data_IF_997652197950
#
_entry.id   IF_997652197950
#
_cell.length_a   1.000
_cell.length_b   1.000
_cell.length_c   1.000
_cell.angle_alpha   90.00
_cell.angle_beta   90.00
_cell.angle_gamma   90.00
#
_symmetry.space_group_name_H-M   'P 1'
#
loop_
_entity.id
_entity.type
_entity.pdbx_description
1 polymer ?
#
# COMPACT_ATOMS: atom_id res chain seq x y z
N UNK A 1 55.60 -91.88 52.81
CA UNK A 1 55.56 -90.69 54.14
C UNK A 1 55.31 -89.81 53.45
N UNK A 2 54.12 -88.91 53.82
CA UNK A 2 54.17 -87.64 53.64
C UNK A 2 52.72 -87.56 52.27
N UNK A 3 51.74 -86.82 52.09
CA UNK A 3 51.10 -85.84 53.49
C UNK A 3 49.42 -86.39 52.12
N UNK A 4 48.59 -86.06 53.46
CA UNK A 4 46.94 -85.94 52.48
C UNK A 4 46.65 -84.91 52.85
N UNK A 5 46.51 -84.03 51.85
CA UNK A 5 45.81 -82.57 52.06
C UNK A 5 44.21 -82.60 52.06
N UNK A 6 43.94 -81.91 53.51
CA UNK A 6 42.61 -81.46 53.84
C UNK A 6 41.77 -81.03 53.32
N UNK A 7 40.62 -81.46 52.83
CA UNK A 7 39.94 -80.30 52.06
C UNK A 7 39.28 -79.37 53.49
N UNK A 8 39.29 -78.37 53.26
CA UNK A 8 38.83 -77.49 54.30
C UNK A 8 37.78 -76.93 54.24
N UNK A 9 36.15 -77.70 54.15
CA UNK A 9 35.28 -77.58 53.92
C UNK A 9 34.38 -75.89 54.81
N UNK A 10 33.98 -75.20 53.70
CA UNK A 10 33.46 -73.75 54.21
C UNK A 10 32.66 -73.88 55.20
N UNK A 11 32.39 -72.75 56.19
CA UNK A 11 31.14 -72.82 57.41
C UNK A 11 30.31 -72.43 57.02
N UNK A 12 28.66 -73.24 57.30
CA UNK A 12 27.36 -72.59 56.67
C UNK A 12 27.11 -71.38 57.74
N UNK A 13 26.92 -70.15 57.58
CA UNK A 13 26.00 -69.31 58.44
C UNK A 13 24.55 -68.80 58.03
N UNK A 14 23.66 -69.13 58.50
CA UNK A 14 22.38 -68.74 58.59
C UNK A 14 22.60 -67.48 59.15
N UNK A 15 21.62 -66.75 58.25
CA UNK A 15 20.97 -65.60 58.59
C UNK A 15 19.46 -65.47 58.28
N UNK A 16 18.71 -64.84 59.44
CA UNK A 16 17.15 -65.19 58.92
C UNK A 16 16.63 -63.95 58.82
N UNK A 17 15.56 -63.76 58.15
CA UNK A 17 14.60 -62.74 57.58
C UNK A 17 15.00 -61.65 57.13
N UNK A 18 13.99 -61.29 55.99
CA UNK A 18 13.83 -60.69 54.70
C UNK A 18 12.68 -60.97 53.46
N UNK A 19 11.33 -60.46 54.06
CA UNK A 19 10.62 -60.59 53.22
C UNK A 19 10.14 -59.56 52.53
N UNK A 20 10.51 -59.72 51.42
CA UNK A 20 10.08 -58.75 50.37
C UNK A 20 10.77 -58.99 48.81
N UNK A 21 10.60 -58.91 47.61
CA UNK A 21 9.37 -58.37 47.21
C UNK A 21 9.53 -57.88 45.55
N UNK A 22 8.71 -58.90 45.24
CA UNK A 22 8.68 -58.93 43.44
C UNK A 22 8.62 -57.45 42.36
N UNK A 23 9.63 -56.49 42.29
CA UNK A 23 9.88 -56.05 41.46
C UNK A 23 10.74 -55.80 40.23
N UNK A 24 10.05 -55.96 39.25
CA UNK A 24 10.55 -56.04 37.89
C UNK A 24 10.98 -54.17 37.36
N UNK A 25 11.80 -53.93 38.10
CA UNK A 25 11.11 -52.27 37.76
C UNK A 25 11.86 -52.16 36.16
N UNK A 26 11.27 -51.95 35.00
CA UNK A 26 11.10 -51.98 33.81
C UNK A 26 11.63 -49.95 33.49
N UNK A 27 13.19 -49.69 34.01
CA UNK A 27 13.29 -48.14 34.26
C UNK A 27 13.58 -47.55 32.45
N UNK A 28 12.40 -47.67 31.75
CA UNK A 28 11.81 -46.90 30.82
C UNK A 28 12.73 -45.32 30.74
N UNK A 29 13.67 -45.39 30.59
CA UNK A 29 14.55 -43.96 30.47
C UNK A 29 13.48 -43.15 29.42
N UNK A 30 12.91 -41.86 30.29
CA UNK A 30 12.18 -41.11 29.36
C UNK A 30 13.50 -40.07 28.63
N UNK A 31 14.20 -40.23 27.98
CA UNK A 31 14.66 -39.32 27.30
C UNK A 31 13.94 -38.25 27.05
N UNK A 32 14.21 -36.95 27.88
CA UNK A 32 13.14 -35.69 27.56
C UNK A 32 13.36 -35.73 25.36
N UNK A 33 12.61 -35.10 24.75
CA UNK A 33 13.24 -34.87 23.77
C UNK A 33 13.17 -33.60 24.08
N UNK A 34 15.05 -32.92 23.47
CA UNK A 34 15.07 -31.98 23.52
C UNK A 34 14.39 -31.00 22.28
N UNK A 35 13.70 -29.67 22.28
CA UNK A 35 13.29 -29.52 20.93
C UNK A 35 13.90 -29.32 20.17
N UNK A 36 13.35 -30.14 19.10
CA UNK A 36 14.17 -30.00 17.71
C UNK A 36 14.33 -28.58 17.36
N UNK A 37 15.79 -28.17 17.54
CA UNK A 37 15.32 -27.15 16.61
C UNK A 37 15.70 -26.91 15.30
N UNK A 38 14.19 -26.41 15.13
CA UNK A 38 13.55 -26.00 13.65
C UNK A 38 14.92 -25.07 13.28
N UNK A 39 15.53 -25.41 12.43
CA UNK A 39 16.38 -24.32 11.23
C UNK A 39 15.82 -23.52 10.71
N UNK A 40 15.54 -22.45 11.12
CA UNK A 40 14.39 -21.31 10.54
C UNK A 40 14.36 -21.66 9.14
N UNK A 41 13.51 -21.30 8.08
CA UNK A 41 13.19 -21.53 6.69
C UNK A 41 14.40 -20.10 6.24
N UNK A 42 14.39 -20.75 5.24
CA UNK A 42 15.54 -19.17 4.21
C UNK A 42 14.46 -18.36 3.92
N UNK A 43 14.89 -17.08 4.18
CA UNK A 43 13.73 -15.74 3.41
C UNK A 43 14.04 -15.51 2.14
N UNK A 44 13.78 -14.82 1.55
CA UNK A 44 13.81 -13.87 0.43
C UNK A 44 13.83 -12.78 0.15
N UNK A 45 15.12 -11.93 -0.16
CA UNK A 45 15.56 -10.76 0.03
C UNK A 45 14.94 -9.37 -0.80
N UNK A 46 13.92 -8.66 -0.33
CA UNK A 46 13.91 -7.72 -1.69
C UNK A 46 14.50 -5.99 -1.32
N UNK A 47 15.00 -5.39 -2.31
CA UNK A 47 15.73 -4.38 -2.86
C UNK A 47 15.71 -3.35 -3.90
N UNK A 48 15.81 -2.25 -3.92
CA UNK A 48 15.77 -0.95 -4.89
C UNK A 48 14.81 0.03 -4.66
N UNK A 49 14.48 0.79 -5.46
CA UNK A 49 14.44 2.44 -5.31
C UNK A 49 13.06 2.50 -5.31
N UNK A 50 12.58 3.39 -4.77
CA UNK A 50 10.96 4.03 -4.52
C UNK A 50 10.45 5.30 -5.31
N UNK A 51 9.61 5.16 -6.11
CA UNK A 51 8.84 6.26 -6.57
C UNK A 51 7.56 6.68 -5.89
N UNK A 52 7.08 8.00 -6.06
CA UNK A 52 5.88 8.64 -5.38
C UNK A 52 5.53 9.50 -6.23
N UNK A 53 4.46 9.07 -7.66
CA UNK A 53 3.94 9.97 -8.11
C UNK A 53 5.10 10.43 -8.80
N UNK A 54 5.51 11.54 -9.55
CA UNK A 54 6.69 11.62 -10.20
C UNK A 54 7.84 12.07 -9.55
N UNK A 55 7.71 12.27 -8.50
CA UNK A 55 9.21 11.85 -7.34
C UNK A 55 9.49 11.22 -6.52
N UNK A 56 11.00 11.02 -6.63
CA UNK A 56 11.45 10.13 -5.45
C UNK A 56 11.43 9.72 -3.94
N UNK A 57 10.80 8.55 -3.57
CA UNK A 57 10.44 8.52 -2.13
C UNK A 57 11.27 9.57 -0.69
N UNK A 58 10.59 10.12 -0.35
CA UNK A 58 11.92 10.65 0.53
C UNK A 58 12.19 9.68 2.12
N UNK A 59 13.42 9.43 2.62
CA UNK A 59 14.12 9.04 3.63
C UNK A 59 12.94 8.86 4.81
N UNK A 60 13.00 7.70 5.25
CA UNK A 60 12.33 7.33 6.46
C UNK A 60 10.54 6.86 6.19
N UNK A 61 10.36 6.83 4.74
CA UNK A 61 8.94 6.75 3.99
C UNK A 61 9.14 5.15 4.39
N UNK A 62 8.17 4.37 4.73
CA UNK A 62 8.02 3.19 5.32
C UNK A 62 7.74 2.11 4.06
N UNK A 63 8.28 0.95 3.45
CA UNK A 63 8.06 -0.14 2.66
C UNK A 63 7.66 -1.04 3.17
N UNK A 64 6.63 -1.86 3.10
CA UNK A 64 6.37 -2.89 3.84
C UNK A 64 6.08 -4.27 2.58
N UNK A 65 5.90 -5.52 3.29
CA UNK A 65 5.74 -6.77 2.02
C UNK A 65 4.66 -7.65 2.77
N UNK A 66 3.78 -7.87 2.33
CA UNK A 66 2.61 -8.72 2.87
C UNK A 66 1.93 -10.09 1.40
N UNK A 67 1.69 -10.94 1.94
CA UNK A 67 1.33 -12.15 1.87
C UNK A 67 -0.41 -12.41 2.29
N UNK A 68 -1.30 -12.17 1.44
CA UNK A 68 -2.59 -11.92 1.74
C UNK A 68 -2.63 -10.92 2.49
N UNK A 69 -3.28 -10.67 3.98
CA UNK A 69 -4.09 -9.47 4.95
C UNK A 69 -2.77 -9.57 5.85
N UNK A 70 -1.45 -10.26 5.35
CA UNK A 70 -0.70 -10.43 7.09
C UNK A 70 0.99 -9.76 6.27
N UNK A 71 1.34 -8.81 7.11
CA UNK A 71 2.25 -8.13 7.20
C UNK A 71 3.80 -9.21 7.41
N UNK A 72 4.54 -9.13 6.76
CA UNK A 72 5.70 -10.27 6.87
C UNK A 72 7.13 -9.99 7.00
N UNK A 73 7.18 -8.78 6.14
CA UNK A 73 8.05 -7.99 6.28
C UNK A 73 8.29 -6.19 6.60
N UNK A 74 8.90 -5.45 7.38
CA UNK A 74 8.71 -4.17 7.19
C UNK A 74 10.02 -3.43 6.86
N UNK A 75 10.85 -2.09 6.28
CA UNK A 75 11.63 -1.66 6.44
C UNK A 75 11.49 0.12 6.04
N UNK A 76 12.56 0.61 5.81
CA UNK A 76 12.72 2.22 5.40
C UNK A 76 13.02 2.92 4.19
N UNK A 77 12.72 3.96 3.90
CA UNK A 77 13.75 4.34 2.58
C UNK A 77 15.04 4.46 3.05
N UNK A 78 16.36 5.22 2.80
CA UNK A 78 16.98 5.76 3.06
C UNK A 78 17.36 6.74 2.15
N UNK A 79 18.62 7.89 2.68
CA UNK A 79 18.81 9.16 2.44
C UNK A 79 19.34 8.67 0.88
N UNK A 80 19.38 7.67 0.11
CA UNK A 80 19.81 7.59 -1.63
C UNK A 80 18.15 6.88 -2.59
N UNK A 81 17.34 7.14 -1.41
CA UNK A 81 16.06 6.95 -1.73
C UNK A 81 15.43 5.42 -2.40
N UNK A 82 16.59 4.44 -1.78
CA UNK A 82 16.30 2.94 -1.59
C UNK A 82 15.85 2.44 -0.38
N UNK A 83 15.59 0.85 -0.82
CA UNK A 83 14.22 0.44 0.42
C UNK A 83 15.65 -1.00 0.49
N UNK A 84 15.54 -2.05 1.62
CA UNK A 84 16.38 -3.35 1.81
C UNK A 84 17.51 -3.25 1.34
N UNK A 85 18.50 -1.99 1.28
CA UNK A 85 20.13 -2.14 1.11
C UNK A 85 20.55 -2.37 2.36
N UNK A 86 21.86 -2.73 2.72
CA UNK A 86 22.67 -2.71 3.49
C UNK A 86 24.39 -2.16 2.97
N UNK A 87 24.73 -1.20 3.85
CA UNK A 87 25.75 -0.88 3.85
C UNK A 87 27.47 -1.20 4.12
N UNK A 88 27.19 -2.51 5.63
CA UNK A 88 27.88 -2.68 6.22
C UNK A 88 27.93 -4.51 5.96
N UNK A 89 29.55 -4.95 5.47
CA UNK A 89 29.65 -6.48 5.37
C UNK A 89 28.89 -6.95 3.98
N UNK A 90 29.36 -7.04 3.25
CA UNK A 90 28.86 -8.08 2.33
C UNK A 90 27.51 -8.21 1.01
N UNK A 91 26.56 -6.98 1.27
CA UNK A 91 25.34 -7.03 0.73
C UNK A 91 23.83 -8.52 0.88
N UNK A 92 24.12 -8.76 2.55
CA UNK A 92 22.80 -9.20 2.65
C UNK A 92 21.57 -8.06 3.50
N UNK A 93 20.69 -7.55 2.53
CA UNK A 93 19.99 -6.80 2.78
C UNK A 93 18.99 -6.59 3.98
N UNK A 94 18.65 -5.98 4.55
CA UNK A 94 17.49 -5.72 5.92
C UNK A 94 16.23 -6.55 5.40
N UNK A 95 15.73 -6.30 4.41
CA UNK A 95 13.80 -6.72 4.17
C UNK A 95 14.04 -7.72 3.41
N UNK A 96 13.72 -8.59 4.17
CA UNK A 96 13.57 -10.13 4.25
C UNK A 96 11.98 -10.48 3.92
N UNK A 97 11.49 -11.31 3.63
CA UNK A 97 10.61 -12.33 4.02
C UNK A 97 10.22 -13.10 4.15
N UNK A 98 10.09 -14.18 5.56
CA UNK A 98 10.68 -15.69 6.01
C UNK A 98 9.53 -16.26 4.69
N UNK A 99 10.33 -17.63 4.60
CA UNK A 99 9.69 -18.72 4.30
C UNK A 99 8.46 -19.56 5.60
N UNK A 100 7.61 -19.84 4.88
CA UNK A 100 6.99 -21.10 6.13
C UNK A 100 8.05 -22.02 6.31
N UNK A 101 7.74 -22.42 7.74
CA UNK A 101 8.05 -23.76 8.60
C UNK A 101 7.44 -24.75 8.13
N UNK A 102 7.97 -25.95 7.47
CA UNK A 102 6.90 -27.35 7.41
C UNK A 102 6.58 -28.55 8.85
N UNK A 103 7.07 -27.43 9.66
CA UNK A 103 6.70 -27.89 11.06
C UNK A 103 5.43 -27.45 11.49
N UNK A 104 5.19 -26.36 11.07
CA UNK A 104 3.60 -25.08 11.83
C UNK A 104 3.62 -24.87 10.61
N UNK A 105 2.80 -25.35 9.45
CA UNK A 105 2.63 -24.73 8.23
C UNK A 105 1.59 -23.44 7.71
N UNK A 106 1.36 -22.30 7.79
CA UNK A 106 0.92 -21.22 6.83
C UNK A 106 0.86 -20.60 8.26
N UNK A 107 2.32 -20.50 8.57
CA UNK A 107 2.25 -19.13 10.47
C UNK A 107 3.50 -18.23 9.81
N UNK A 108 4.55 -19.07 9.60
CA UNK A 108 5.74 -18.44 9.91
C UNK A 108 6.71 -17.60 8.26
N UNK A 109 5.62 -18.08 7.63
CA UNK A 109 6.39 -17.18 6.49
C UNK A 109 5.24 -17.96 5.02
N UNK A 110 6.15 -17.31 3.99
CA UNK A 110 5.56 -17.57 2.86
C UNK A 110 5.37 -19.02 2.02
N UNK A 111 4.70 -19.32 1.32
CA UNK A 111 5.02 -20.80 0.64
C UNK A 111 5.33 -20.61 -0.64
N UNK A 112 6.27 -21.31 -1.49
CA UNK A 112 6.17 -21.21 -2.66
C UNK A 112 5.07 -21.10 -3.77
N UNK A 113 5.13 -19.99 -4.58
CA UNK A 113 3.71 -19.38 -5.10
C UNK A 113 2.91 -19.03 -4.73
N UNK A 114 3.15 -18.27 -3.57
CA UNK A 114 2.00 -17.03 -3.05
C UNK A 114 2.42 -15.55 -3.37
N UNK A 115 1.81 -15.17 -3.64
CA UNK A 115 1.93 -13.11 -3.92
C UNK A 115 2.19 -12.59 -2.83
N UNK A 116 3.49 -12.47 -2.97
CA UNK A 116 3.87 -11.30 -2.15
C UNK A 116 3.57 -9.57 -2.94
N UNK A 117 2.46 -8.83 -2.15
CA UNK A 117 2.11 -7.61 -2.17
C UNK A 117 3.10 -6.21 -1.37
N UNK A 118 2.99 -5.36 -2.23
CA UNK A 118 4.41 -4.60 -1.00
C UNK A 118 3.31 -3.20 -1.36
N UNK A 119 3.74 -2.56 -0.34
CA UNK A 119 2.91 -1.28 0.34
C UNK A 119 4.40 -0.19 0.89
N UNK A 120 4.13 0.74 0.54
CA UNK A 120 4.63 2.33 0.47
C UNK A 120 3.63 3.10 1.26
N UNK A 121 4.49 3.65 2.16
CA UNK A 121 3.50 4.36 3.50
C UNK A 121 1.87 3.76 3.28
N UNK A 122 1.65 2.50 3.31
CA UNK A 122 0.53 1.75 3.49
C UNK A 122 -0.57 1.32 2.26
N UNK A 123 0.05 2.39 0.94
CA UNK A 123 -0.69 2.07 -0.43
C UNK A 123 0.07 1.19 -1.31
N UNK A 124 -0.47 0.14 -1.82
CA UNK A 124 -0.33 -0.78 -2.86
C UNK A 124 0.58 0.00 -3.73
N UNK A 125 1.84 -0.32 -3.77
CA UNK A 125 2.34 -0.10 -5.12
C UNK A 125 2.69 -0.70 -6.22
N UNK A 126 2.47 -0.41 -7.40
CA UNK A 126 3.17 -1.23 -8.53
C UNK A 126 4.62 -1.36 -8.76
N UNK A 127 5.18 -3.16 -8.91
CA UNK A 127 6.14 -3.05 -9.33
C UNK A 127 7.02 -3.58 -10.56
N UNK A 128 8.13 -2.90 -10.53
CA UNK A 128 9.00 -3.55 -11.88
C UNK A 128 10.04 -4.58 -11.09
N UNK A 129 10.22 -5.65 -11.49
CA UNK A 129 11.25 -6.51 -11.33
C UNK A 129 12.26 -6.07 -12.72
N UNK A 130 13.73 -5.72 -12.27
CA UNK A 130 14.86 -4.71 -12.56
C UNK A 130 15.42 -6.24 -13.34
N UNK A 131 15.77 -7.26 -13.41
CA UNK A 131 16.54 -8.08 -13.69
C UNK A 131 15.72 -9.08 -14.77
N UNK A 132 14.39 -9.21 -14.73
CA UNK A 132 13.54 -9.51 -15.83
C UNK A 132 12.89 -8.48 -16.61
N UNK A 133 13.41 -7.03 -16.37
CA UNK A 133 12.65 -6.07 -17.05
C UNK A 133 10.73 -5.91 -16.95
N UNK A 134 10.36 -6.65 -16.14
CA UNK A 134 8.79 -6.86 -16.38
C UNK A 134 8.01 -5.97 -15.23
N UNK A 135 7.25 -5.60 -15.43
CA UNK A 135 5.58 -4.78 -14.55
C UNK A 135 4.78 -5.80 -13.60
N UNK A 136 4.88 -6.12 -12.67
CA UNK A 136 4.00 -6.68 -11.75
C UNK A 136 3.03 -6.32 -10.98
N UNK A 137 1.83 -7.38 -10.47
CA UNK A 137 0.79 -6.66 -10.09
C UNK A 137 1.03 -7.33 -8.42
N UNK A 138 1.89 -8.14 -8.64
CA UNK A 138 2.31 -8.85 -7.59
C UNK A 138 3.96 -9.73 -7.46
N UNK A 139 4.35 -9.85 -6.66
CA UNK A 139 5.94 -11.20 -6.89
C UNK A 139 5.22 -12.20 -6.17
N UNK A 140 5.60 -13.32 -7.58
CA UNK A 140 5.29 -15.01 -7.01
C UNK A 140 6.65 -15.03 -5.97
N UNK A 141 6.20 -16.07 -4.31
CA UNK A 141 7.36 -16.00 -3.96
C UNK A 141 8.12 -16.98 -4.02
N UNK A 142 9.36 -17.20 -4.37
CA UNK A 142 10.48 -18.33 -4.09
C UNK A 142 11.41 -18.11 -2.82
N UNK A 143 11.76 -19.26 -2.62
CA UNK A 143 12.67 -19.74 -1.19
C UNK A 143 13.95 -19.87 -1.77
N UNK A 144 14.83 -19.10 -1.01
CA UNK A 144 16.01 -18.68 -1.21
C UNK A 144 16.63 -17.82 -2.61
N UNK A 145 16.03 -16.60 -2.04
CA UNK A 145 16.50 -16.02 -3.06
C UNK A 145 16.70 -14.19 -2.71
N UNK A 146 16.80 -13.39 -4.20
CA UNK A 146 16.81 -12.12 -3.81
C UNK A 146 16.34 -12.07 -4.84
N UNK A 147 15.74 -10.86 -4.88
CA UNK A 147 15.06 -10.01 -6.15
C UNK A 147 15.52 -8.72 -6.19
N UNK A 148 15.74 -8.08 -7.48
CA UNK A 148 15.66 -6.20 -7.17
C UNK A 148 14.12 -5.44 -7.70
N UNK A 149 13.73 -5.43 -6.96
CA UNK A 149 11.91 -4.65 -7.23
C UNK A 149 12.15 -3.30 -7.24
N UNK A 150 11.94 -2.66 -8.23
CA UNK A 150 11.78 -0.94 -8.57
C UNK A 150 10.26 -0.65 -8.05
N UNK A 151 9.85 -0.16 -6.86
CA UNK A 151 8.37 0.16 -6.35
C UNK A 151 7.90 1.43 -6.79
N UNK A 152 6.53 1.63 -7.08
CA UNK A 152 5.90 2.75 -7.76
C UNK A 152 4.37 2.96 -7.39
N UNK A 153 4.35 4.09 -6.31
CA UNK A 153 2.91 4.60 -6.03
C UNK A 153 2.48 5.70 -6.85
N UNK A 154 1.65 5.35 -7.66
CA UNK A 154 0.49 6.10 -8.17
C UNK A 154 -0.31 7.64 -7.06
N UNK A 155 0.34 8.64 -7.22
CA UNK A 155 -0.46 9.37 -5.84
C UNK A 155 -1.75 10.13 -7.21
N UNK A 156 -3.17 10.05 -6.75
CA UNK A 156 -3.90 10.73 -7.80
C UNK A 156 -3.91 11.76 -7.49
N UNK A 157 -4.75 12.76 -8.66
CA UNK A 157 -4.46 14.68 -8.02
C UNK A 157 -5.70 14.53 -7.26
N UNK A 158 -5.38 15.61 -6.24
CA UNK A 158 -6.70 15.66 -5.47
C UNK A 158 -6.38 17.44 -5.38
N UNK A 159 -6.03 18.26 -6.10
CA UNK A 159 -6.22 19.31 -6.76
C UNK A 159 -7.80 19.40 -6.76
N UNK A 160 -8.55 20.23 -6.31
CA UNK A 160 -9.74 20.66 -7.06
C UNK A 160 -9.45 21.96 -8.35
N UNK A 161 -10.30 21.36 -9.21
CA UNK A 161 -10.46 22.18 -10.25
C UNK A 161 -11.34 23.44 -10.21
N UNK A 162 -10.89 24.87 -10.25
CA UNK A 162 -11.17 26.52 -10.44
C UNK A 162 -11.76 26.51 -11.47
N UNK A 163 -12.38 27.57 -11.46
CA UNK A 163 -13.32 28.22 -12.65
C UNK A 163 -13.08 29.68 -12.74
N UNK A 164 -12.68 30.51 -14.13
CA UNK A 164 -12.82 31.74 -14.35
C UNK A 164 -13.96 31.56 -14.93
N UNK A 165 -15.04 32.53 -14.94
CA UNK A 165 -16.17 32.54 -15.74
C UNK A 165 -16.02 34.33 -16.33
N UNK A 166 -16.01 34.41 -17.37
CA UNK A 166 -15.88 35.40 -18.60
C UNK A 166 -16.90 36.05 -19.33
N UNK A 167 -16.17 36.56 -19.84
CA UNK A 167 -17.54 37.32 -21.30
C UNK A 167 -16.73 38.66 -22.13
N UNK A 168 -17.08 38.01 -23.38
CA UNK A 168 -16.30 39.02 -24.49
C UNK A 168 -17.17 40.26 -24.74
N UNK A 169 -18.39 40.69 -23.73
CA UNK A 169 -19.17 41.58 -24.35
C UNK A 169 -18.38 42.75 -22.97
N UNK A 170 -18.69 44.10 -23.35
CA UNK A 170 -17.82 45.41 -22.45
C UNK A 170 -19.10 45.61 -21.53
N UNK A 171 -19.20 46.38 -20.76
CA UNK A 171 -20.23 46.56 -19.84
C UNK A 171 -20.37 48.58 -19.83
N UNK A 172 -21.60 49.01 -19.87
CA UNK A 172 -22.97 48.10 -20.11
C UNK A 172 -22.86 47.27 -21.56
N UNK A 173 -23.77 46.59 -21.76
CA UNK A 173 -24.21 46.00 -22.93
C UNK A 173 -25.62 45.67 -23.32
N UNK A 174 -26.08 45.50 -24.56
CA UNK A 174 -27.34 45.38 -25.13
C UNK A 174 -27.24 44.21 -26.14
N UNK A 175 -26.43 43.44 -25.80
CA UNK A 175 -26.01 42.05 -26.44
C UNK A 175 -26.50 40.95 -26.33
N UNK A 176 -27.38 40.18 -26.45
CA UNK A 176 -28.89 39.34 -26.24
C UNK A 176 -28.62 38.08 -27.49
N UNK A 177 -28.05 36.95 -26.72
CA UNK A 177 -27.94 36.35 -25.32
C UNK A 177 -26.21 36.90 -25.32
N UNK A 178 -25.67 37.45 -23.75
CA UNK A 178 -24.41 38.14 -23.36
C UNK A 178 -23.35 37.04 -23.61
N UNK A 179 -22.39 36.68 -24.23
CA UNK A 179 -21.66 35.41 -24.04
C UNK A 179 -21.15 35.38 -23.12
N UNK A 180 -21.19 34.27 -22.15
CA UNK A 180 -20.38 33.37 -21.22
C UNK A 180 -19.15 32.65 -21.43
N UNK A 181 -18.07 32.63 -21.33
CA UNK A 181 -17.57 31.02 -20.73
C UNK A 181 -16.74 31.33 -19.52
N UNK A 182 -17.01 29.58 -18.78
CA UNK A 182 -16.22 29.30 -18.00
C UNK A 182 -14.75 28.47 -18.52
N UNK A 183 -13.86 28.57 -18.06
CA UNK A 183 -12.45 27.79 -18.18
C UNK A 183 -12.41 27.25 -16.82
N UNK A 184 -12.07 26.18 -16.71
CA UNK A 184 -11.53 25.06 -15.81
C UNK A 184 -10.10 25.17 -15.90
N UNK A 185 -9.34 24.90 -14.57
CA UNK A 185 -7.63 24.61 -14.48
C UNK A 185 -7.45 23.26 -14.88
N UNK A 186 -8.33 22.60 -15.23
CA UNK A 186 -8.07 21.07 -15.67
C UNK A 186 -9.47 20.63 -16.52
N UNK A 187 -9.40 19.36 -17.07
CA UNK A 187 -10.59 19.01 -17.53
C UNK A 187 -11.34 18.28 -17.02
N UNK A 188 -12.74 18.74 -16.83
CA UNK A 188 -13.49 19.10 -16.09
C UNK A 188 -15.26 17.80 -16.85
N UNK A 189 -15.21 17.22 -16.21
CA UNK A 189 -16.48 16.19 -16.86
C UNK A 189 -18.00 16.53 -15.67
N UNK A 190 -19.17 15.99 -16.56
CA UNK A 190 -20.49 16.30 -15.57
C UNK A 190 -21.00 17.88 -15.50
N UNK A 191 -20.28 18.46 -15.83
CA UNK A 191 -20.50 20.12 -15.87
C UNK A 191 -21.59 20.50 -17.21
N UNK A 192 -22.60 20.90 -16.62
CA UNK A 192 -23.88 20.90 -17.31
C UNK A 192 -24.36 22.02 -17.18
N UNK A 193 -25.57 22.34 -17.89
CA UNK A 193 -26.40 23.57 -17.61
C UNK A 193 -26.82 24.01 -16.54
N UNK A 194 -27.17 23.11 -15.48
CA UNK A 194 -28.25 23.06 -14.44
C UNK A 194 -27.27 23.47 -13.41
N UNK A 195 -25.52 23.72 -13.73
CA UNK A 195 -24.30 24.25 -12.46
C UNK A 195 -24.50 25.58 -12.74
N UNK A 196 -25.05 26.67 -13.65
CA UNK A 196 -24.90 27.59 -14.09
C UNK A 196 -25.81 28.56 -13.61
N UNK A 197 -25.56 29.29 -12.56
CA UNK A 197 -26.80 30.14 -11.58
C UNK A 197 -26.32 31.39 -12.04
N UNK A 198 -27.82 32.14 -13.05
CA UNK A 198 -27.40 33.89 -13.06
C UNK A 198 -28.37 34.21 -12.23
N UNK A 199 -27.99 35.18 -11.79
CA UNK A 199 -29.32 36.16 -11.28
C UNK A 199 -29.28 37.21 -11.99
N UNK A 200 -30.78 37.36 -11.80
CA UNK A 200 -31.31 38.80 -13.01
C UNK A 200 -31.46 37.99 -14.27
N UNK A 201 -31.32 37.07 -14.86
CA UNK A 201 -31.35 36.03 -16.00
C UNK A 201 -31.34 34.34 -16.14
N UNK A 202 -31.57 34.31 -17.46
CA UNK A 202 -30.82 32.23 -17.47
C UNK A 202 -29.83 32.60 -18.45
N UNK A 203 -29.38 31.16 -18.24
CA UNK A 203 -28.31 30.79 -18.81
C UNK A 203 -28.94 29.73 -19.82
N UNK A 204 -28.72 29.69 -21.14
CA UNK A 204 -29.56 28.88 -22.41
C UNK A 204 -28.92 27.87 -22.80
N UNK A 205 -28.26 28.55 -24.27
CA UNK A 205 -27.59 27.68 -25.64
C UNK A 205 -26.21 27.14 -24.29
N UNK A 206 -25.94 26.19 -24.30
CA UNK A 206 -24.67 25.41 -23.34
C UNK A 206 -23.67 24.39 -24.55
N UNK A 207 -22.50 24.65 -24.44
CA UNK A 207 -21.72 23.52 -25.12
C UNK A 207 -20.18 23.83 -25.10
N UNK A 208 -19.47 22.86 -24.77
CA UNK A 208 -17.96 22.64 -24.52
C UNK A 208 -17.93 21.23 -24.07
N UNK A 209 -16.52 20.95 -23.38
CA UNK A 209 -15.58 20.16 -23.09
C UNK A 209 -14.74 20.15 -22.65
N UNK A 210 -13.73 19.27 -21.48
CA UNK A 210 -12.79 19.57 -20.91
C UNK A 210 -12.75 20.16 -19.81
N UNK A 211 -11.53 21.50 -20.62
CA UNK A 211 -11.44 22.57 -19.47
C UNK A 211 -12.43 23.94 -20.43
N UNK A 212 -12.56 23.89 -21.50
CA UNK A 212 -13.57 24.88 -21.56
C UNK A 212 -14.99 24.76 -22.03
N UNK A 213 -15.90 25.96 -21.77
CA UNK A 213 -17.50 25.70 -21.76
C UNK A 213 -17.84 27.38 -22.06
N UNK A 214 -18.90 27.47 -22.88
CA UNK A 214 -19.89 28.42 -23.37
C UNK A 214 -20.83 28.41 -23.24
N UNK A 215 -21.53 29.54 -22.53
CA UNK A 215 -22.73 29.60 -22.71
C UNK A 215 -23.50 31.21 -22.87
N UNK A 216 -25.14 30.96 -23.46
CA UNK A 216 -26.07 31.93 -23.57
C UNK A 216 -26.43 32.59 -22.42
N UNK A 217 -26.57 33.74 -21.71
CA UNK A 217 -27.17 34.61 -20.62
C UNK A 217 -27.84 35.45 -20.98
N UNK A 218 -29.25 35.15 -21.18
CA UNK A 218 -30.87 36.02 -21.49
C UNK A 218 -31.21 36.61 -20.38
N UNK A 219 -31.55 38.17 -20.63
CA UNK A 219 -31.43 39.03 -19.26
C UNK A 219 -32.80 39.62 -19.92
N UNK A 220 -33.78 40.24 -18.89
CA UNK A 220 -35.08 40.65 -19.20
C UNK A 220 -34.72 42.15 -19.42
N UNK A 221 -35.33 43.12 -20.23
CA UNK A 221 -34.80 44.19 -20.61
C UNK A 221 -34.53 45.70 -19.28
N UNK A 222 -34.62 45.20 -18.36
CA UNK A 222 -34.55 46.27 -17.42
C UNK A 222 -33.68 45.91 -15.90
N UNK A 223 -32.74 44.69 -16.49
CA UNK A 223 -31.70 43.89 -15.71
C UNK A 223 -30.26 45.41 -15.10
N UNK A 224 -30.52 46.23 -13.94
CA UNK A 224 -29.24 46.92 -14.31
C UNK A 224 -27.59 46.47 -13.92
N UNK A 225 -27.85 45.07 -13.08
CA UNK A 225 -26.85 44.09 -13.11
C UNK A 225 -27.17 42.71 -13.19
N UNK A 226 -26.31 41.75 -13.87
CA UNK A 226 -26.16 40.64 -13.70
C UNK A 226 -24.85 40.10 -13.01
N UNK A 227 -25.68 38.79 -12.07
CA UNK A 227 -24.34 38.10 -11.30
C UNK A 227 -24.44 36.73 -11.83
N UNK A 228 -23.16 36.33 -12.92
CA UNK A 228 -22.92 34.69 -13.03
C UNK A 228 -22.20 34.23 -11.67
N UNK A 229 -22.94 32.73 -11.72
CA UNK A 229 -21.62 31.89 -10.49
C UNK A 229 -22.38 30.59 -11.24
N UNK A 230 -20.85 29.76 -11.02
CA UNK A 230 -21.07 28.45 -11.35
C UNK A 230 -21.04 27.64 -10.00
N UNK A 231 -21.74 26.76 -10.15
CA UNK A 231 -22.04 25.50 -8.95
C UNK A 231 -21.69 24.34 -9.49
N UNK A 232 -20.36 23.92 -10.16
CA UNK A 232 -19.88 22.85 -10.65
C UNK A 232 -20.02 21.98 -9.29
N UNK A 233 -20.67 20.65 -9.41
CA UNK A 233 -20.21 19.43 -8.81
C UNK A 233 -19.98 18.07 -9.71
N UNK A 234 -19.35 17.40 -9.20
CA UNK A 234 -18.53 15.78 -10.29
C UNK A 234 -17.59 16.32 -10.64
N UNK A 235 -16.16 16.18 -10.07
CA UNK A 235 -15.75 14.58 -9.38
C UNK A 235 -15.29 13.78 -10.04
N UNK A 236 -13.73 13.53 -10.54
CA UNK A 236 -12.58 12.08 -11.10
C UNK A 236 -12.07 12.53 -10.04
N UNK A 237 -11.68 12.58 -8.63
CA UNK A 237 -10.59 12.07 -7.42
C UNK A 237 -11.25 11.95 -6.38
N UNK A 238 -10.74 10.98 -5.83
CA UNK A 238 -11.46 10.79 -4.24
C UNK A 238 -11.81 11.48 -2.94
N UNK A 239 -11.21 12.76 -3.09
CA UNK A 239 -10.82 13.43 -2.46
C UNK A 239 -10.83 15.04 -3.20
N UNK A 240 -11.85 15.57 -3.08
CA UNK A 240 -12.16 17.24 -3.12
C UNK A 240 -12.88 17.95 -2.99
N UNK A 241 -13.34 19.17 -3.12
CA UNK A 241 -14.48 20.33 -2.78
C UNK A 241 -14.22 21.42 -3.37
N UNK A 242 -15.32 21.39 -4.45
CA UNK A 242 -14.97 22.53 -5.61
C UNK A 242 -15.11 24.29 -5.07
N UNK A 243 -14.40 25.15 -5.64
CA UNK A 243 -14.52 26.38 -5.23
C UNK A 243 -15.41 26.79 -6.33
N UNK A 244 -16.08 28.12 -5.49
CA UNK A 244 -17.62 28.48 -6.19
C UNK A 244 -17.13 30.10 -6.38
N UNK A 245 -17.12 30.05 -8.35
CA UNK A 245 -16.96 31.25 -8.44
C UNK A 245 -18.36 32.14 -9.06
N UNK A 246 -18.03 33.23 -9.06
CA UNK A 246 -18.90 34.40 -9.29
C UNK A 246 -18.07 35.56 -9.84
N UNK A 247 -18.68 35.99 -11.23
CA UNK A 247 -18.07 37.17 -11.74
C UNK A 247 -19.92 37.81 -12.16
N UNK A 248 -19.26 39.20 -12.28
CA UNK A 248 -20.42 40.11 -12.90
C UNK A 248 -20.57 40.67 -13.98
N UNK A 249 -21.57 40.12 -14.59
CA UNK A 249 -21.62 40.27 -16.13
C UNK A 249 -22.07 41.58 -16.78
N UNK A 250 -21.96 41.82 -17.66
CA UNK A 250 -22.68 43.23 -18.05
C UNK A 250 -23.81 43.41 -18.38
N UNK A 251 -24.70 44.45 -18.29
CA UNK A 251 -25.94 44.80 -18.13
C UNK A 251 -26.29 46.02 -18.71
N UNK A 252 -27.37 46.40 -18.85
CA UNK A 252 -28.23 47.84 -19.47
C UNK A 252 -27.82 48.47 -18.16
N UNK A 253 -27.72 50.13 -18.22
CA UNK A 253 -28.32 51.15 -17.86
C UNK A 253 -29.33 51.83 -18.21
N UNK A 254 -30.46 51.52 -17.21
CA UNK A 254 -31.92 52.52 -17.82
C UNK A 254 -32.05 53.00 -16.85
#
# INVERSE_FOLDING_TARGET
>A
MRVLSKLKKPKATRIIGGALGLLLALSLVLVPAAPALAVPPMPHQFWGTVTIGTGLAPEGTIVSAQIGETEYASTTVDAEHRYGYRTDYGGTGTFMVPADDLNEPGKDGGVAGDTVEFYVDGVKAALYDVDTGESLEGYTFEIWGTTKLNLTVTIPDSTAPTVEINSTATSPTSTSPIPMTATFSEDVTGFELGDITVGNGTAGSFAGSGADYTSGVTVPMMAKMVKCSTKAVIVLSSVSTVQVSSTHLPASLS
#
